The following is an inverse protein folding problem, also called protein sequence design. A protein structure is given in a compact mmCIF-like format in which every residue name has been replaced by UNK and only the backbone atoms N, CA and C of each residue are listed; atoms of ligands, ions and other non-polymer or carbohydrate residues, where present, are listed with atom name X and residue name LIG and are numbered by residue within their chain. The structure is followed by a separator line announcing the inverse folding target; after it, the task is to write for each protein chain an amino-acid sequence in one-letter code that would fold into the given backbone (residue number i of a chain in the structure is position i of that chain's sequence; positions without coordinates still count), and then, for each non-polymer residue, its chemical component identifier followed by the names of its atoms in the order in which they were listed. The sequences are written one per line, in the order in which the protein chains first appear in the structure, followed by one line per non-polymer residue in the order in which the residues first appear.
data_IF_783245850343
#
_entry.id   IF_783245850343
#
_cell.length_a   1.000
_cell.length_b   1.000
_cell.length_c   1.000
_cell.angle_alpha   90.00
_cell.angle_beta   90.00
_cell.angle_gamma   90.00
#
_symmetry.space_group_name_H-M   'P 1'
#
loop_
_entity.id
_entity.type
_entity.pdbx_description
1 polymer ?
#
# COMPACT_ATOMS: atom_id res chain seq x y z
N UNK A 1 3.93 -10.54 -23.29
CA UNK A 1 3.62 -10.23 -22.56
C UNK A 1 3.37 -8.92 -22.44
N UNK A 2 2.68 -8.91 -22.52
CA UNK A 2 2.26 -8.02 -22.23
C UNK A 2 2.74 -7.26 -21.33
N UNK A 3 3.08 -6.06 -21.15
CA UNK A 3 3.07 -5.80 -19.98
C UNK A 3 2.43 -4.81 -20.38
N UNK A 4 2.05 -4.10 -19.41
CA UNK A 4 1.78 -3.21 -19.09
C UNK A 4 2.39 -1.92 -19.09
N UNK A 5 1.95 -0.81 -19.21
CA UNK A 5 2.98 0.24 -19.95
C UNK A 5 3.10 1.16 -18.64
N UNK A 6 2.48 0.81 -17.04
CA UNK A 6 3.10 1.84 -15.88
C UNK A 6 4.45 1.56 -15.94
N UNK A 7 4.84 2.87 -14.84
CA UNK A 7 6.38 2.45 -14.52
C UNK A 7 6.47 1.27 -13.21
N UNK A 8 5.22 1.17 -12.96
CA UNK A 8 5.34 -0.45 -12.22
C UNK A 8 5.74 -1.41 -12.52
N UNK A 9 4.66 -1.77 -13.47
CA UNK A 9 4.84 -2.96 -14.25
C UNK A 9 6.40 -2.79 -15.27
N UNK A 10 6.75 -1.47 -15.38
CA UNK A 10 8.29 -1.35 -16.13
C UNK A 10 9.44 -1.81 -15.43
N UNK A 11 8.97 -1.89 -13.72
CA UNK A 11 10.27 -2.05 -13.26
C UNK A 11 9.83 -3.35 -12.32
N UNK A 12 8.89 -4.12 -12.68
CA UNK A 12 7.98 -5.18 -12.40
C UNK A 12 7.33 -5.65 -11.09
N UNK A 13 6.79 -4.02 -10.39
CA UNK A 13 6.65 -3.69 -9.11
C UNK A 13 5.06 -4.22 -9.20
N UNK A 14 4.74 -4.31 -8.22
CA UNK A 14 3.43 -4.95 -7.81
C UNK A 14 2.94 -5.22 -6.35
N UNK A 15 1.67 -4.75 -5.99
CA UNK A 15 1.21 -4.74 -4.50
C UNK A 15 0.18 -5.79 -4.54
N UNK A 16 0.57 -6.80 -3.42
CA UNK A 16 -0.76 -7.55 -3.04
C UNK A 16 -0.86 -7.33 -1.37
N UNK A 17 -1.91 -8.07 -1.23
CA UNK A 17 -2.32 -8.29 0.41
C UNK A 17 -2.10 -9.73 0.66
N UNK A 18 -1.37 -9.67 1.75
CA UNK A 18 -0.95 -10.67 2.46
C UNK A 18 -1.48 -10.81 3.24
N UNK A 19 -3.45 -11.84 3.18
CA UNK A 19 -3.92 -11.44 4.68
C UNK A 19 -3.45 -12.95 5.52
N UNK A 20 -2.26 -13.94 5.18
CA UNK A 20 -2.01 -14.43 6.20
C UNK A 20 -0.78 -13.87 6.77
N UNK A 21 -0.47 -12.77 6.75
CA UNK A 21 0.35 -11.83 7.52
C UNK A 21 -0.19 -10.52 7.66
N UNK A 22 -0.88 -10.42 7.51
CA UNK A 22 -1.72 -9.13 7.48
C UNK A 22 -1.41 -7.78 7.32
N UNK A 23 -0.47 -7.76 6.12
CA UNK A 23 0.26 -6.24 5.92
C UNK A 23 -0.15 -6.29 3.79
N UNK A 24 -0.42 -5.40 3.36
CA UNK A 24 0.00 -5.54 1.97
C UNK A 24 1.39 -5.25 1.80
N UNK A 25 2.21 -5.96 0.19
CA UNK A 25 3.47 -5.74 0.14
C UNK A 25 3.76 -5.50 -1.07
N UNK A 26 4.36 -4.98 -1.49
CA UNK A 26 5.45 -4.59 -2.78
C UNK A 26 6.13 -5.11 -2.96
N UNK A 27 6.02 -5.55 -3.93
CA UNK A 27 7.00 -6.90 -4.81
C UNK A 27 7.17 -6.46 -6.15
N UNK A 28 9.02 -6.38 -6.01
CA UNK A 28 9.43 -5.98 -7.35
C UNK A 28 10.67 -6.87 -7.51
N UNK A 29 10.58 -8.11 -8.75
CA UNK A 29 10.93 -8.79 -9.24
C UNK A 29 11.13 -9.80 -8.31
N UNK A 30 9.49 -10.26 -7.89
CA UNK A 30 9.61 -11.24 -6.97
C UNK A 30 10.27 -11.47 -5.46
N UNK A 31 10.73 -10.33 -5.50
CA UNK A 31 11.22 -9.77 -3.92
C UNK A 31 10.33 -8.79 -3.27
N UNK A 32 10.09 -9.42 -2.00
CA UNK A 32 8.95 -8.01 -0.90
C UNK A 32 10.15 -6.79 -0.63
N UNK A 33 9.35 -5.41 -1.17
CA UNK A 33 10.49 -4.56 -0.62
C UNK A 33 10.10 -3.47 0.07
N UNK A 34 8.64 -3.61 0.66
CA UNK A 34 7.88 -3.11 1.23
C UNK A 34 6.92 -3.13 1.83
N UNK A 35 6.01 -3.10 3.14
CA UNK A 35 5.01 -3.65 3.28
C UNK A 35 4.83 -2.52 4.49
N UNK A 36 3.25 -2.54 4.27
CA UNK A 36 2.02 -2.00 5.35
C UNK A 36 1.11 -2.59 5.93
N UNK A 37 1.62 -2.65 7.13
CA UNK A 37 1.32 -4.11 8.33
C UNK A 37 -0.31 -3.23 8.49
N UNK A 38 -1.23 -4.24 8.63
CA UNK A 38 -2.43 -3.43 9.25
C UNK A 38 -3.39 -4.66 10.44
N UNK A 39 -4.29 -4.07 10.81
CA UNK A 39 -5.51 -4.61 11.81
C UNK A 39 -6.79 -4.43 11.35
N UNK A 40 -7.70 -5.41 11.24
CA UNK A 40 -8.67 -5.29 10.94
C UNK A 40 -9.48 -5.31 12.29
N UNK A 41 -10.51 -4.41 12.36
CA UNK A 41 -11.43 -4.26 13.97
C UNK A 41 -12.58 -3.89 13.27
N UNK A 42 -13.77 -4.71 13.17
CA UNK A 42 -14.71 -4.53 12.57
C UNK A 42 -14.80 -3.88 11.02
N UNK A 43 -15.29 -2.66 11.00
CA UNK A 43 -15.51 -2.08 9.67
C UNK A 43 -14.26 -0.94 9.76
N UNK A 44 -13.17 -1.53 10.08
CA UNK A 44 -11.89 -0.39 10.47
C UNK A 44 -10.99 -1.06 10.19
N UNK A 45 -9.93 -0.47 9.22
CA UNK A 45 -8.49 -0.90 9.27
C UNK A 45 -7.65 -0.51 9.76
N UNK A 46 -7.02 -0.58 10.42
CA UNK A 46 -5.69 -0.06 11.39
C UNK A 46 -4.49 -0.07 10.43
N UNK A 47 -3.41 0.92 10.05
CA UNK A 47 -2.38 1.08 9.29
C UNK A 47 -1.34 1.40 10.51
N UNK A 48 -0.28 0.56 11.51
CA UNK A 48 0.74 0.87 12.57
C UNK A 48 1.88 1.50 11.86
N UNK A 49 2.22 0.38 10.94
CA UNK A 49 3.58 0.51 10.41
C UNK A 49 3.41 0.48 8.81
N UNK A 50 4.55 1.68 8.08
CA UNK A 50 4.92 0.90 6.81
C UNK A 50 6.55 0.94 6.76
N UNK A 51 7.21 -0.05 5.88
CA UNK A 51 8.64 -0.03 5.76
C UNK A 51 8.51 -0.26 4.40
N UNK A 52 9.49 0.67 3.82
CA UNK A 52 10.35 0.05 2.50
C UNK A 52 11.63 -0.04 2.42
N UNK A 53 12.40 -0.67 2.30
CA UNK A 53 13.71 -1.25 1.80
C UNK A 53 14.72 -0.31 1.81
N UNK A 54 15.43 0.10 2.67
CA UNK A 54 16.68 1.27 2.85
C UNK A 54 16.60 1.62 1.77
N UNK A 55 17.78 0.80 0.40
CA UNK A 55 17.78 1.36 -0.73
C UNK A 55 17.13 1.85 -1.38
N UNK A 56 15.65 1.35 -1.55
CA UNK A 56 14.92 2.06 -2.46
C UNK A 56 13.84 2.99 -2.17
N UNK A 57 14.51 3.60 -0.79
CA UNK A 57 13.69 4.70 -0.15
C UNK A 57 13.48 6.18 -0.96
N UNK A 58 12.71 6.50 -1.00
CA UNK A 58 12.73 7.94 -1.58
C UNK A 58 12.59 7.92 -3.16
N UNK A 59 11.85 6.79 -3.31
CA UNK A 59 11.90 6.30 -5.16
C UNK A 59 10.00 6.53 -5.00
N UNK A 60 9.51 6.75 -4.52
CA UNK A 60 7.92 6.56 -4.70
C UNK A 60 7.45 5.60 -4.47
N UNK A 61 7.96 4.59 -3.91
CA UNK A 61 7.32 3.06 -3.33
C UNK A 61 6.31 3.15 -2.58
N UNK A 62 6.81 4.04 -1.53
CA UNK A 62 6.09 4.06 -0.75
C UNK A 62 4.26 4.33 -1.17
N UNK A 63 4.43 5.42 -1.88
CA UNK A 63 3.36 6.34 -2.21
C UNK A 63 2.59 4.82 -3.01
N UNK A 64 3.43 4.10 -3.91
CA UNK A 64 2.48 2.73 -4.62
C UNK A 64 2.12 1.87 -3.77
N UNK A 65 2.64 1.63 -2.93
CA UNK A 65 2.36 0.75 -1.82
C UNK A 65 1.16 1.62 -1.07
N UNK A 66 1.10 2.09 -0.47
CA UNK A 66 0.10 2.65 0.08
C UNK A 66 -1.19 3.25 -0.42
N UNK A 67 -1.30 3.76 -1.45
CA UNK A 67 -1.96 4.12 -2.42
C UNK A 67 -2.97 2.76 -3.28
N UNK A 68 -2.09 1.73 -3.20
CA UNK A 68 -2.73 0.52 -3.60
C UNK A 68 -3.12 -0.07 -2.40
N UNK A 69 -2.85 0.11 -1.38
CA UNK A 69 -3.39 -0.86 -0.17
C UNK A 69 -5.05 0.16 0.48
N UNK A 70 -4.50 1.33 0.00
CA UNK A 70 -5.87 2.02 0.56
C UNK A 70 -7.23 1.76 -0.58
N UNK A 71 -6.34 2.01 -1.63
CA UNK A 71 -7.72 1.22 -2.99
C UNK A 71 -8.11 0.48 -2.43
N UNK A 72 -7.70 -0.30 -2.44
CA UNK A 72 -8.11 -2.05 -1.83
C UNK A 72 -9.06 -1.41 -0.91
N UNK A 73 -9.04 -1.44 0.20
CA UNK A 73 -9.01 -1.46 1.83
C UNK A 73 -10.85 -0.59 1.13
N UNK A 74 -10.88 0.99 0.32
CA UNK A 74 -11.98 1.67 -0.08
C UNK A 74 -12.82 0.20 -0.73
N UNK A 75 -12.37 -0.53 -1.80
CA UNK A 75 -12.99 -1.41 -2.31
C UNK A 75 -14.16 -2.53 -1.77
N UNK A 76 -13.65 -2.47 -0.48
CA UNK A 76 -13.97 -3.21 0.48
C UNK A 76 -14.75 -2.85 1.22
N UNK A 77 -15.24 -1.50 1.22
CA UNK A 77 -16.05 -0.61 1.87
C UNK A 77 -15.85 -0.67 3.52
N UNK A 78 -14.62 -0.45 3.82
CA UNK A 78 -13.89 -0.65 5.24
C UNK A 78 -13.77 1.05 5.21
N UNK A 79 -13.76 1.74 6.29
CA UNK A 79 -12.80 2.62 7.35
C UNK A 79 -11.53 2.50 7.43
N UNK A 80 -10.57 3.66 7.46
CA UNK A 80 -9.09 3.35 7.42
C UNK A 80 -8.85 4.44 8.93
N UNK A 81 -8.14 3.35 9.73
CA UNK A 81 -7.37 4.32 10.59
C UNK A 81 -6.07 4.58 10.05
N UNK A 82 -5.61 5.64 10.28
CA UNK A 82 -3.85 5.63 9.86
C UNK A 82 -3.12 5.88 11.37
N UNK A 83 -2.75 4.98 11.99
CA UNK A 83 -1.98 5.12 12.90
C UNK A 83 -0.34 5.78 12.88
N UNK A 84 -0.16 5.28 11.40
CA UNK A 84 1.80 5.32 11.10
C UNK A 84 1.13 6.81 10.32
N UNK A 85 2.40 7.54 10.42
CA UNK A 85 2.62 8.99 9.92
C UNK A 85 2.49 9.12 8.16
N UNK A 86 3.48 7.86 7.78
CA UNK A 86 3.22 8.24 6.27
C UNK A 86 1.61 7.39 5.74
N UNK A 87 0.76 7.35 6.31
CA UNK A 87 0.05 6.93 5.66
C UNK A 87 -1.25 7.75 5.82
N UNK A 88 -1.29 8.76 7.31
CA UNK A 88 -2.19 9.51 7.30
C UNK A 88 -1.15 10.75 6.10
N UNK A 89 -0.42 10.69 5.80
CA UNK A 89 0.15 12.06 5.26
C UNK A 89 -0.18 11.60 3.74
N UNK A 90 -0.41 10.45 3.36
CA UNK A 90 -0.78 9.85 1.82
C UNK A 90 -2.51 10.60 2.13
N UNK A 91 -2.82 9.78 2.61
CA UNK A 91 -4.71 10.29 3.15
C UNK A 91 -4.94 12.02 2.94
N UNK A 92 -3.99 12.74 3.26
CA UNK A 92 -4.38 14.20 3.64
C UNK A 92 -3.49 14.56 1.95
N UNK A 93 -3.21 14.05 0.94
CA UNK A 93 -2.71 14.22 0.58
C UNK A 93 -3.17 13.88 -0.77
N UNK A 94 -4.04 12.83 -0.95
CA UNK A 94 -4.90 12.23 -1.56
C UNK A 94 -6.39 11.97 -1.13
N UNK A 95 -7.28 13.10 -0.41
CA UNK A 95 -8.59 12.75 -0.08
C UNK A 95 -9.54 12.17 -0.60
N UNK A 96 -9.14 12.08 -2.24
CA UNK A 96 -10.38 11.08 -2.46
C UNK A 96 -10.18 9.70 -2.66
N UNK A 97 -9.18 8.85 -1.91
CA UNK A 97 -8.63 7.36 -2.29
C UNK A 97 -9.70 6.36 -1.77
N UNK A 98 -10.46 6.95 -0.55
CA UNK A 98 -11.22 6.34 -0.08
C UNK A 98 -12.69 6.63 -0.73
N UNK A 99 -12.79 7.62 -1.25
CA UNK A 99 -13.97 7.63 -1.91
C UNK A 99 -14.46 6.90 -3.19
N UNK A 100 -15.15 5.45 -2.92
CA UNK A 100 -15.05 4.79 -4.29
C UNK A 100 -16.49 4.15 -4.77
#
# INVERSE_FOLDING_TARGET
MDEPDSAAAERGSRVRNNAERSRYELVIDGRVVGIADYWIRGDTVIFPHTEITPPLRGGGLGDELVGAALADVARSGRDVQPLCWFVAEYLDAHPDVLAV
#
